data_IF_214448231706
#
_entry.id   IF_214448231706
#
_cell.length_a   1.000
_cell.length_b   1.000
_cell.length_c   1.000
_cell.angle_alpha   90.00
_cell.angle_beta   90.00
_cell.angle_gamma   90.00
#
_symmetry.space_group_name_H-M   'P 1'
#
loop_
_entity.id
_entity.type
_entity.pdbx_description
1 polymer ?
#
# COMPACT_ATOMS: atom_id res chain seq x y z
N UNK A 1 1.24 31.32 5.90
CA UNK A 1 1.18 30.25 6.76
C UNK A 1 -0.15 29.49 6.77
N UNK A 2 -0.78 29.70 6.26
CA UNK A 2 -2.17 28.73 6.50
C UNK A 2 -1.56 27.30 5.61
N UNK A 3 -1.28 27.15 4.37
CA UNK A 3 -1.31 25.89 3.87
C UNK A 3 -0.39 25.12 4.09
N UNK A 4 0.52 25.00 5.04
CA UNK A 4 1.19 23.68 5.91
C UNK A 4 0.27 23.48 6.83
N UNK A 5 -0.86 23.68 7.54
CA UNK A 5 -1.14 23.55 8.78
C UNK A 5 -2.68 22.93 7.78
N UNK A 6 -3.03 23.13 6.77
CA UNK A 6 -4.69 22.15 5.67
C UNK A 6 -3.95 20.83 5.37
N UNK A 7 -2.68 20.99 4.77
CA UNK A 7 -1.70 19.71 4.12
C UNK A 7 -1.74 18.61 5.71
N UNK A 8 -1.23 19.04 6.51
CA UNK A 8 -0.97 18.02 7.85
C UNK A 8 -2.34 17.81 8.15
N UNK A 9 -3.35 18.32 8.46
CA UNK A 9 -4.64 17.67 8.70
C UNK A 9 -5.21 17.29 7.75
N UNK A 10 -5.13 16.84 6.45
CA UNK A 10 -5.68 16.00 5.40
C UNK A 10 -4.29 14.56 5.44
N UNK A 11 -3.01 14.89 5.68
CA UNK A 11 -2.61 14.09 6.02
C UNK A 11 -3.02 13.09 7.28
N UNK A 12 -2.87 13.89 8.30
CA UNK A 12 -3.76 13.25 9.82
C UNK A 12 -4.67 12.50 9.26
N UNK A 13 -5.95 12.89 8.51
CA UNK A 13 -7.24 12.29 8.32
C UNK A 13 -6.97 11.36 7.63
N UNK A 14 -6.19 11.35 6.53
CA UNK A 14 -5.73 10.36 5.84
C UNK A 14 -5.49 8.83 6.36
N UNK A 15 -4.33 9.00 7.03
CA UNK A 15 -3.72 8.12 8.32
C UNK A 15 -4.76 7.34 9.10
N UNK A 16 -5.85 8.16 9.72
CA UNK A 16 -6.79 7.82 10.54
C UNK A 16 -7.93 6.92 9.41
N UNK A 17 -7.90 7.41 8.55
CA UNK A 17 -8.78 6.97 7.39
C UNK A 17 -8.53 5.45 7.30
N UNK A 18 -6.98 4.95 6.82
CA UNK A 18 -6.25 3.84 6.84
C UNK A 18 -6.67 2.84 7.99
N UNK A 19 -6.13 3.73 9.04
CA UNK A 19 -6.29 2.83 10.60
C UNK A 19 -7.88 2.26 11.15
N UNK A 20 -8.58 2.69 10.42
CA UNK A 20 -10.01 2.33 10.65
C UNK A 20 -10.64 1.08 10.11
N UNK A 21 -9.61 0.46 8.86
CA UNK A 21 -9.92 -0.65 8.34
C UNK A 21 -9.78 -1.57 9.36
N UNK A 22 -11.24 -2.85 9.20
CA UNK A 22 -11.07 -4.13 10.30
C UNK A 22 -10.55 -5.04 9.98
N UNK A 23 -10.02 -5.16 8.54
CA UNK A 23 -9.26 -6.38 8.42
C UNK A 23 -7.72 -5.84 7.55
N UNK A 24 -6.52 -6.39 7.56
CA UNK A 24 -5.16 -5.79 7.32
C UNK A 24 -5.06 -5.33 5.55
N UNK A 25 -5.42 -6.36 4.81
CA UNK A 25 -5.76 -6.01 3.85
C UNK A 25 -6.50 -4.92 3.53
N UNK A 26 -7.73 -4.46 3.77
CA UNK A 26 -8.36 -3.52 4.05
C UNK A 26 -7.38 -1.90 4.08
N UNK A 27 -6.43 -2.18 5.01
CA UNK A 27 -5.98 -0.92 5.07
C UNK A 27 -4.95 -0.88 4.11
N UNK A 28 -3.99 -1.46 3.53
CA UNK A 28 -3.12 -1.78 2.49
C UNK A 28 -4.25 -1.36 1.37
N UNK A 29 -5.27 -1.98 1.13
CA UNK A 29 -5.88 -1.15 -0.01
C UNK A 29 -6.26 0.54 0.31
N UNK A 30 -6.87 0.87 1.31
CA UNK A 30 -7.08 2.40 1.54
C UNK A 30 -5.75 3.18 1.66
N UNK A 31 -4.30 2.31 2.09
CA UNK A 31 -3.33 3.12 2.05
C UNK A 31 -2.87 3.49 0.48
N UNK A 32 -3.29 2.76 -0.37
CA UNK A 32 -2.80 2.77 -1.60
C UNK A 32 -4.03 3.37 -2.78
N UNK A 33 -4.95 3.75 -2.27
CA UNK A 33 -6.19 4.77 -2.67
C UNK A 33 -5.50 6.05 -3.55
N UNK A 34 -4.34 6.80 -2.75
CA UNK A 34 -3.89 8.40 -3.79
C UNK A 34 -3.46 7.82 -5.12
N UNK A 35 -3.26 6.40 -5.44
CA UNK A 35 -2.63 6.24 -7.07
C UNK A 35 -3.86 6.18 -7.48
N UNK A 36 -5.00 5.64 -7.98
CA UNK A 36 -6.34 6.21 -8.56
C UNK A 36 -6.48 7.43 -8.47
N UNK A 37 -6.64 8.25 -7.11
CA UNK A 37 -6.47 9.51 -7.44
C UNK A 37 -5.68 10.68 -8.25
N UNK A 38 -4.52 10.03 -7.92
CA UNK A 38 -3.12 10.70 -9.18
C UNK A 38 -3.55 10.53 -10.31
N UNK A 39 -3.99 9.01 -10.81
CA UNK A 39 -4.11 8.90 -11.90
C UNK A 39 -5.33 9.63 -12.61
N UNK A 40 -6.56 9.84 -12.03
CA UNK A 40 -7.82 10.32 -12.47
C UNK A 40 -7.34 11.66 -12.96
N UNK A 41 -6.38 12.46 -11.85
CA UNK A 41 -5.94 14.14 -12.42
C UNK A 41 -5.11 13.95 -13.60
N UNK A 42 -4.13 13.14 -13.49
CA UNK A 42 -3.28 13.03 -15.11
C UNK A 42 -3.58 12.19 -15.75
N UNK A 43 -5.31 11.69 -16.57
CA UNK A 43 -5.70 11.62 -17.26
C UNK A 43 -6.61 13.09 -17.88
N UNK A 44 -7.32 13.56 -16.72
CA UNK A 44 -7.31 14.43 -16.94
C UNK A 44 -6.76 15.66 -17.84
N UNK A 45 -5.46 15.68 -17.15
CA UNK A 45 -4.29 16.70 -18.08
C UNK A 45 -4.00 16.10 -19.38
N UNK A 46 -4.12 14.31 -19.57
CA UNK A 46 -3.52 14.14 -20.44
C UNK A 46 -4.47 14.11 -21.65
N UNK A 47 -5.81 14.51 -21.64
CA UNK A 47 -7.34 14.69 -22.28
C UNK A 47 -7.37 16.09 -23.13
N UNK A 48 -6.86 16.99 -22.09
CA UNK A 48 -6.66 18.80 -22.34
C UNK A 48 -5.53 18.50 -22.97
N UNK A 49 -4.46 18.21 -22.89
CA UNK A 49 -3.34 18.03 -23.56
C UNK A 49 -2.68 17.27 -24.97
N UNK A 50 -3.52 16.41 -25.31
CA UNK A 50 -3.01 15.07 -25.90
C UNK A 50 -4.18 14.24 -27.01
N UNK A 51 -4.36 14.45 -27.78
CA UNK A 51 -5.36 13.56 -28.65
C UNK A 51 -5.55 11.88 -27.89
N UNK A 52 -6.70 11.75 -28.36
CA UNK A 52 -7.27 10.74 -27.62
C UNK A 52 -6.48 9.13 -27.58
N UNK A 53 -5.60 9.25 -28.24
CA UNK A 53 -4.68 8.04 -28.28
C UNK A 53 -3.89 7.35 -27.10
N UNK A 54 -3.38 8.48 -26.25
CA UNK A 54 -2.39 8.39 -25.74
C UNK A 54 -2.61 8.22 -23.63
N UNK A 55 -4.22 8.26 -23.46
CA UNK A 55 -5.07 7.56 -22.88
C UNK A 55 -4.98 6.61 -22.29
N UNK A 56 -5.88 5.83 -23.19
CA UNK A 56 -6.37 3.94 -22.92
C UNK A 56 -5.06 3.33 -22.25
N UNK A 57 -3.44 3.55 -22.43
CA UNK A 57 -2.68 2.90 -21.97
C UNK A 57 -2.33 3.71 -20.82
N UNK A 58 -1.93 4.46 -20.65
CA UNK A 58 -1.95 5.04 -19.46
C UNK A 58 -2.99 4.91 -18.23
N UNK A 59 -4.09 4.45 -18.66
CA UNK A 59 -5.32 3.76 -16.96
C UNK A 59 -4.96 2.24 -16.91
N UNK A 60 -3.99 1.65 -17.88
CA UNK A 60 -3.81 0.27 -17.53
C UNK A 60 -2.13 0.21 -16.81
N UNK A 61 -1.93 1.43 -16.99
CA UNK A 61 -0.48 1.47 -15.85
C UNK A 61 -0.87 1.89 -14.43
N UNK A 62 -1.64 2.92 -14.53
CA UNK A 62 -2.37 3.08 -13.21
C UNK A 62 -2.84 1.93 -12.20
N UNK A 63 -3.56 1.23 -12.69
CA UNK A 63 -3.64 -0.34 -12.13
C UNK A 63 -2.93 -1.42 -12.02
N UNK A 64 -1.78 -1.43 -13.19
CA UNK A 64 -0.84 -2.19 -12.41
C UNK A 64 -0.18 -1.51 -11.17
N UNK A 65 0.03 0.09 -11.23
CA UNK A 65 0.57 0.78 -10.00
C UNK A 65 0.03 0.47 -8.76
N UNK A 66 -1.58 0.40 -8.38
CA UNK A 66 -2.13 0.40 -7.68
C UNK A 66 -1.84 -1.87 -7.10
N UNK A 67 -1.93 -2.24 -8.07
CA UNK A 67 -1.58 -3.84 -7.47
C UNK A 67 -0.01 -3.77 -7.11
N UNK A 68 0.77 -3.18 -7.89
CA UNK A 68 1.93 -3.04 -7.20
C UNK A 68 2.46 -2.05 -5.71
N UNK A 69 1.80 -1.02 -5.69
CA UNK A 69 1.75 -0.31 -4.27
C UNK A 69 1.29 -1.21 -3.29
N UNK A 70 0.09 -2.37 -3.25
CA UNK A 70 -0.68 -3.27 -2.60
C UNK A 70 0.50 -4.42 -2.03
N UNK A 71 1.11 -5.03 -3.30
CA UNK A 71 2.12 -6.06 -3.19
C UNK A 71 3.05 -5.80 -2.51
N UNK A 72 4.18 -4.25 -2.61
CA UNK A 72 4.77 -3.63 -2.21
C UNK A 72 4.70 -3.14 -0.23
N UNK A 73 3.55 -2.70 0.06
CA UNK A 73 3.19 -3.06 1.44
C UNK A 73 2.82 -4.05 2.08
N UNK A 74 2.17 -5.35 1.50
CA UNK A 74 2.40 -6.48 2.23
C UNK A 74 3.90 -7.19 2.22
N UNK A 75 4.33 -7.06 1.41
CA UNK A 75 5.25 -7.23 1.16
C UNK A 75 6.40 -6.56 2.47
N UNK A 76 6.41 -5.32 2.63
CA UNK A 76 7.03 -4.37 3.99
C UNK A 76 6.73 -5.09 5.37
N UNK A 77 5.51 -5.21 5.46
CA UNK A 77 4.66 -5.54 6.49
C UNK A 77 4.27 -7.12 6.94
N UNK A 78 4.36 -8.03 5.88
CA UNK A 78 4.01 -9.06 6.27
C UNK A 78 5.34 -10.11 5.86
N UNK A 79 6.08 -9.79 5.27
CA UNK A 79 7.15 -10.62 5.05
C UNK A 79 7.99 -11.02 6.26
N UNK A 80 8.22 -10.31 7.59
CA UNK A 80 9.27 -11.39 8.23
C UNK A 80 8.36 -12.33 9.27
N UNK A 81 7.17 -11.40 9.27
CA UNK A 81 6.15 -12.21 9.89
C UNK A 81 6.01 -13.75 9.69
N UNK A 82 5.51 -13.67 8.37
CA UNK A 82 5.14 -14.52 7.47
C UNK A 82 7.02 -16.00 7.66
N UNK A 83 7.86 -15.47 7.60
CA UNK A 83 9.12 -16.33 7.88
C UNK A 83 9.05 -16.64 8.67
N UNK A 84 8.77 -15.81 10.15
CA UNK A 84 9.13 -16.25 11.42
C UNK A 84 8.55 -17.49 11.41
N UNK A 85 7.07 -17.32 11.20
CA UNK A 85 5.87 -18.40 11.76
C UNK A 85 6.15 -19.60 10.95
N UNK A 86 6.63 -19.48 9.76
CA UNK A 86 7.11 -20.83 8.87
C UNK A 86 8.33 -21.21 9.32
N UNK A 87 9.03 -20.51 9.88
CA UNK A 87 10.51 -21.18 10.45
C UNK A 87 9.63 -22.03 11.90
N UNK A 88 9.08 -21.10 12.85
CA UNK A 88 8.51 -21.79 13.76
C UNK A 88 8.06 -23.17 13.58
N UNK A 89 6.27 -23.05 12.28
CA UNK A 89 6.23 -24.68 12.13
C UNK A 89 6.84 -25.69 12.14
N UNK A 90 7.92 -25.00 10.93
CA UNK A 90 8.57 -26.01 10.74
C UNK A 90 9.81 -26.88 12.15
N UNK A 91 10.41 -25.58 12.55
CA UNK A 91 10.72 -26.10 14.05
C UNK A 91 10.10 -26.77 15.03
N UNK A 92 8.27 -26.88 14.97
CA UNK A 92 7.77 -27.34 15.90
C UNK A 92 7.36 -28.94 14.99
N UNK A 93 7.31 -29.21 13.39
CA UNK A 93 7.14 -30.11 12.92
C UNK A 93 8.48 -31.06 13.15
N UNK A 94 9.52 -30.64 13.30
CA UNK A 94 10.92 -31.00 13.25
C UNK A 94 11.42 -31.62 15.00
N UNK A 95 10.46 -31.20 16.25
CA UNK A 95 11.20 -31.30 17.42
C UNK A 95 12.15 -30.34 17.89
N UNK A 96 12.93 -29.18 17.20
CA UNK A 96 13.83 -28.61 17.79
C UNK A 96 13.24 -27.40 18.41
N UNK A 97 13.99 -26.66 19.41
CA UNK A 97 13.20 -26.36 20.27
C UNK A 97 13.43 -24.65 19.65
N UNK A 98 12.48 -23.58 19.05
CA UNK A 98 13.09 -22.64 19.03
C UNK A 98 13.27 -21.46 19.89
N UNK A 99 14.60 -21.26 19.83
CA UNK A 99 15.27 -20.72 20.62
C UNK A 99 14.80 -19.16 20.01
N UNK A 100 14.33 -18.54 20.62
CA UNK A 100 14.09 -16.67 20.91
C UNK A 100 14.80 -15.80 20.02
N UNK A 101 13.87 -15.29 19.21
CA UNK A 101 14.17 -13.82 18.52
C UNK A 101 13.55 -13.11 19.28
N UNK A 102 13.55 -12.84 20.85
CA UNK A 102 12.95 -11.23 21.25
C UNK A 102 14.52 -10.38 20.94
N UNK A 103 14.26 -9.25 20.08
CA UNK A 103 14.93 -7.83 20.15
C UNK A 103 14.09 -7.17 19.64
N UNK A 104 13.60 -6.06 20.04
CA UNK A 104 13.27 -4.60 20.07
C UNK A 104 12.11 -4.29 19.01
#
# INVERSE_FOLDING_TARGET
MGLFSISSLAVAGFIIYIIIGSTPTERITRACMPVPWTANLSVSILELIKADSDVAPTTSWFQSANYGCEFTLWRLFYQNDYNTAQKSKLASNTGVPASQGTSQ
#
